data_IF_142648744037
#
_entry.id   IF_142648744037
#
_cell.length_a   1.000
_cell.length_b   1.000
_cell.length_c   1.000
_cell.angle_alpha   90.00
_cell.angle_beta   90.00
_cell.angle_gamma   90.00
#
_symmetry.space_group_name_H-M   'P 1'
#
loop_
_entity.id
_entity.type
_entity.pdbx_description
1 polymer ?
#
# COMPACT_ATOMS: atom_id res chain seq x y z
N UNK A 1 -18.02 -37.46 -53.18
CA UNK A 1 -18.34 -36.03 -52.63
C UNK A 1 -17.49 -35.99 -51.09
N UNK A 2 -16.23 -34.98 -50.89
CA UNK A 2 -16.18 -35.07 -49.76
C UNK A 2 -16.15 -33.68 -49.32
N UNK A 3 -17.23 -33.66 -48.41
CA UNK A 3 -17.34 -32.50 -47.33
C UNK A 3 -16.51 -31.88 -46.47
N UNK A 4 -15.53 -30.68 -46.51
CA UNK A 4 -14.78 -30.40 -45.78
C UNK A 4 -15.69 -29.29 -44.64
N UNK A 5 -15.66 -29.58 -43.35
CA UNK A 5 -16.12 -28.48 -42.32
C UNK A 5 -15.04 -27.79 -42.24
N UNK A 6 -15.35 -26.04 -42.44
CA UNK A 6 -14.28 -25.31 -41.67
C UNK A 6 -14.42 -25.06 -40.13
N UNK A 7 -13.87 -25.21 -39.56
CA UNK A 7 -13.74 -24.36 -38.06
C UNK A 7 -12.85 -23.39 -38.21
N UNK A 8 -13.30 -22.69 -38.07
CA UNK A 8 -12.76 -20.84 -37.96
C UNK A 8 -13.97 -20.20 -36.92
N UNK A 9 -13.40 -20.30 -35.54
CA UNK A 9 -13.91 -19.32 -34.68
C UNK A 9 -13.62 -19.65 -33.59
N UNK A 10 -12.61 -19.83 -32.90
CA UNK A 10 -12.66 -19.83 -31.71
C UNK A 10 -10.94 -18.95 -30.96
N UNK A 11 -10.34 -18.14 -31.94
CA UNK A 11 -9.34 -17.65 -31.77
C UNK A 11 -9.26 -16.14 -31.62
N UNK A 12 -9.86 -15.38 -32.00
CA UNK A 12 -10.75 -14.23 -32.37
C UNK A 12 -10.99 -13.37 -31.50
N UNK A 13 -11.88 -14.32 -30.75
CA UNK A 13 -13.29 -13.37 -29.32
C UNK A 13 -11.74 -13.44 -27.68
N UNK A 14 -11.30 -14.18 -27.65
CA UNK A 14 -9.62 -14.41 -26.70
C UNK A 14 -8.77 -13.88 -26.68
N UNK A 15 -8.29 -13.12 -28.03
CA UNK A 15 -7.64 -12.12 -28.39
C UNK A 15 -8.24 -10.37 -27.95
N UNK A 16 -9.53 -10.27 -28.43
CA UNK A 16 -10.17 -8.96 -28.36
C UNK A 16 -10.36 -8.97 -26.71
N UNK A 17 -10.67 -10.19 -25.96
CA UNK A 17 -10.91 -10.04 -24.26
C UNK A 17 -9.61 -9.42 -23.88
N UNK A 18 -8.80 -9.88 -24.24
CA UNK A 18 -7.07 -9.77 -23.42
C UNK A 18 -6.49 -8.47 -24.12
N UNK A 19 -6.99 -8.23 -24.95
CA UNK A 19 -6.73 -6.56 -25.57
C UNK A 19 -7.90 -5.34 -25.04
N UNK A 20 -8.82 -5.78 -24.91
CA UNK A 20 -10.24 -4.79 -24.15
C UNK A 20 -9.09 -4.98 -22.46
N UNK A 21 -9.27 -5.96 -21.23
CA UNK A 21 -8.79 -5.89 -20.14
C UNK A 21 -7.87 -5.08 -20.24
N UNK A 22 -6.88 -5.11 -20.92
CA UNK A 22 -5.44 -4.68 -21.05
C UNK A 22 -5.55 -2.95 -21.22
N UNK A 23 -6.12 -3.04 -22.36
CA UNK A 23 -6.53 -1.04 -22.43
C UNK A 23 -7.41 -0.81 -21.39
N UNK A 24 -8.02 -1.50 -20.68
CA UNK A 24 -9.22 -1.15 -19.17
C UNK A 24 -8.13 -0.82 -17.74
N UNK A 25 -7.49 -1.13 -17.92
CA UNK A 25 -6.36 -1.53 -16.97
C UNK A 25 -5.46 -0.15 -17.22
N UNK A 26 -4.64 0.02 -18.27
CA UNK A 26 -3.86 0.85 -18.70
C UNK A 26 -4.76 2.04 -18.43
N UNK A 27 -6.07 2.75 -18.88
CA UNK A 27 -6.93 3.38 -18.99
C UNK A 27 -7.16 3.78 -17.61
N UNK A 28 -6.99 2.88 -16.15
CA UNK A 28 -7.16 2.91 -15.31
C UNK A 28 -6.05 3.56 -13.86
N UNK A 29 -4.96 2.93 -14.58
CA UNK A 29 -3.67 3.67 -14.48
C UNK A 29 -3.19 5.26 -14.78
N UNK A 30 -3.81 5.68 -15.54
CA UNK A 30 -3.49 6.84 -16.13
C UNK A 30 -3.77 8.12 -15.12
N UNK A 31 -4.67 8.01 -14.35
CA UNK A 31 -4.58 8.81 -13.25
C UNK A 31 -3.87 9.36 -12.40
N UNK A 32 -2.51 8.18 -12.33
CA UNK A 32 -1.75 8.31 -11.42
C UNK A 32 -0.25 9.74 -12.64
N UNK A 33 -0.04 10.35 -11.69
CA UNK A 33 1.37 11.12 -12.21
C UNK A 33 2.57 10.93 -11.69
N UNK A 34 3.79 10.68 -12.23
CA UNK A 34 5.04 10.24 -12.48
C UNK A 34 5.85 11.16 -11.86
N UNK A 35 6.55 11.24 -10.76
CA UNK A 35 7.26 12.03 -10.17
C UNK A 35 8.58 11.48 -10.51
N UNK A 36 9.96 12.38 -10.50
CA UNK A 36 11.36 12.23 -10.14
C UNK A 36 12.00 12.92 -9.27
N UNK A 37 11.70 12.25 -8.01
CA UNK A 37 11.93 13.80 -6.78
C UNK A 37 13.51 13.78 -6.22
N UNK A 38 14.09 14.74 -6.17
CA UNK A 38 15.34 15.04 -5.32
C UNK A 38 15.27 15.25 -3.92
N UNK A 39 15.85 14.37 -3.40
CA UNK A 39 15.54 14.56 -1.74
C UNK A 39 17.13 15.25 -1.44
N UNK A 40 16.38 16.34 -0.43
CA UNK A 40 17.69 17.71 0.12
C UNK A 40 18.47 16.52 0.65
N UNK A 41 18.65 15.86 1.36
CA UNK A 41 19.51 14.50 2.23
C UNK A 41 20.17 13.98 1.03
N UNK A 42 20.03 13.73 0.12
CA UNK A 42 20.70 13.08 -1.43
C UNK A 42 19.91 12.05 -1.72
N UNK A 43 20.06 11.71 -3.42
CA UNK A 43 19.56 10.88 -3.70
C UNK A 43 18.45 11.31 -4.80
N UNK A 44 17.76 10.13 -5.18
CA UNK A 44 16.69 10.61 -5.92
C UNK A 44 15.44 9.31 -5.77
N UNK A 45 14.49 9.66 -5.75
CA UNK A 45 13.17 9.17 -5.12
C UNK A 45 11.99 9.03 -6.27
N UNK A 46 11.74 8.05 -6.85
CA UNK A 46 10.44 7.73 -7.99
C UNK A 46 9.40 8.05 -6.91
N UNK A 47 8.23 8.71 -7.58
CA UNK A 47 7.24 8.12 -6.57
C UNK A 47 5.71 8.23 -7.95
N UNK A 48 4.71 7.94 -8.23
CA UNK A 48 3.76 8.28 -8.39
C UNK A 48 2.62 8.69 -7.58
N UNK A 49 1.73 10.07 -8.08
CA UNK A 49 0.32 10.19 -6.96
C UNK A 49 -0.70 10.27 -7.90
N UNK A 50 -2.08 10.13 -7.44
CA UNK A 50 -3.05 10.67 -7.51
C UNK A 50 -3.77 11.83 -6.93
N UNK A 51 -4.61 12.90 -7.65
CA UNK A 51 -5.41 14.31 -7.33
C UNK A 51 -6.87 13.24 -6.39
N UNK A 52 -7.59 13.81 -5.83
CA UNK A 52 -8.82 13.50 -5.48
C UNK A 52 -9.96 14.34 -6.85
N UNK A 53 -10.68 13.08 -7.53
CA UNK A 53 -11.23 13.28 -8.95
C UNK A 53 -12.34 14.86 -8.83
N UNK A 54 -12.69 14.91 -7.79
CA UNK A 54 -13.87 16.46 -7.49
C UNK A 54 -13.34 17.36 -6.30
N UNK A 55 -12.21 18.34 -6.23
CA UNK A 55 -11.31 18.74 -5.94
C UNK A 55 -12.15 20.22 -5.99
N UNK A 56 -12.31 20.88 -4.58
CA UNK A 56 -13.05 22.27 -4.04
C UNK A 56 -12.01 23.21 -3.88
N UNK A 57 -11.93 24.42 -3.98
CA UNK A 57 -10.92 25.47 -3.60
C UNK A 57 -11.28 25.80 -2.01
N UNK A 58 -10.15 25.26 -0.74
CA UNK A 58 -9.94 25.74 0.29
C UNK A 58 -10.22 24.03 0.75
N UNK A 59 -10.84 23.32 0.54
CA UNK A 59 -11.10 21.81 1.28
C UNK A 59 -10.07 21.20 1.16
N UNK A 60 -10.04 20.39 2.19
CA UNK A 60 -8.69 19.86 2.80
C UNK A 60 -8.85 18.28 2.82
N UNK A 61 -8.31 17.38 2.09
CA UNK A 61 -8.60 15.83 0.97
C UNK A 61 -7.59 14.99 1.95
N UNK A 62 -8.25 13.73 2.54
CA UNK A 62 -7.01 12.73 2.96
C UNK A 62 -5.91 11.97 1.83
N UNK A 63 -5.20 11.58 2.34
CA UNK A 63 -3.98 10.79 1.69
C UNK A 63 -3.30 9.71 2.29
N UNK A 64 -3.80 8.68 1.02
CA UNK A 64 -3.29 7.42 1.20
C UNK A 64 -1.84 7.10 0.41
N UNK A 65 -0.93 6.70 1.78
CA UNK A 65 0.77 6.80 1.42
C UNK A 65 0.70 5.05 1.59
N UNK A 66 0.80 4.22 -0.08
CA UNK A 66 0.99 2.89 -0.29
C UNK A 66 2.62 2.79 -0.21
N UNK A 67 3.13 1.32 0.38
CA UNK A 67 4.28 0.86 -0.01
C UNK A 67 3.86 -0.42 -0.74
N UNK A 68 4.13 -0.57 -1.88
CA UNK A 68 4.56 -1.78 -2.88
C UNK A 68 5.08 -3.05 -1.81
N UNK A 69 4.73 -3.80 -2.41
CA UNK A 69 5.62 -5.51 -2.36
C UNK A 69 7.07 -5.58 -3.05
N UNK A 70 7.37 -6.63 -2.94
CA UNK A 70 8.87 -6.78 -3.79
C UNK A 70 8.51 -6.65 -4.92
N UNK A 71 7.54 -7.12 -5.94
CA UNK A 71 7.28 -6.86 -7.07
C UNK A 71 7.43 -5.48 -7.57
N UNK A 72 7.23 -4.39 -6.99
CA UNK A 72 6.72 -3.18 -7.21
C UNK A 72 8.46 -2.64 -7.72
N UNK A 73 9.35 -2.70 -6.93
CA UNK A 73 10.56 -2.90 -7.38
C UNK A 73 10.97 -2.49 -8.30
N UNK A 74 11.68 -1.41 -8.45
CA UNK A 74 12.29 -0.73 -9.65
C UNK A 74 12.82 0.74 -9.80
N UNK A 75 13.17 1.14 -10.95
CA UNK A 75 13.36 2.70 -11.22
C UNK A 75 12.68 3.20 -12.51
N UNK A 76 11.47 2.49 -12.64
CA UNK A 76 10.66 3.05 -13.86
C UNK A 76 9.73 4.10 -13.68
N UNK A 77 9.22 4.13 -12.35
CA UNK A 77 7.94 4.76 -12.12
C UNK A 77 6.77 4.25 -12.21
N UNK A 78 6.73 2.91 -12.93
CA UNK A 78 5.68 1.91 -12.90
C UNK A 78 5.20 0.74 -12.25
N UNK A 79 6.47 -0.27 -12.19
CA UNK A 79 6.20 -1.22 -11.50
C UNK A 79 5.34 -1.16 -10.10
N UNK A 80 5.65 -0.45 -9.51
CA UNK A 80 4.64 -0.09 -8.17
C UNK A 80 3.05 0.41 -7.96
N UNK A 81 3.01 0.55 -9.09
CA UNK A 81 1.18 0.60 -9.71
C UNK A 81 0.75 -0.46 -10.58
N UNK A 82 1.67 -1.43 -10.57
CA UNK A 82 1.11 -2.41 -11.55
C UNK A 82 1.44 -3.72 -9.92
N UNK A 83 2.22 -3.44 -9.17
CA UNK A 83 2.37 -4.87 -8.18
C UNK A 83 0.79 -4.86 -7.30
N UNK A 84 0.76 -6.20 -7.42
CA UNK A 84 -0.63 -7.56 -6.54
C UNK A 84 -2.04 -6.38 -6.95
N UNK A 85 -2.07 -5.52 -7.85
CA UNK A 85 -3.24 -5.33 -8.38
C UNK A 85 -3.85 -3.90 -7.59
N UNK A 86 -2.86 -3.65 -6.27
CA UNK A 86 -3.12 -2.31 -5.49
C UNK A 86 -3.62 -1.08 -6.41
N UNK A 87 -3.45 -0.61 -7.38
CA UNK A 87 -3.59 0.71 -7.92
C UNK A 87 -4.91 0.58 -8.75
N UNK A 88 -5.04 -0.41 -9.03
CA UNK A 88 -6.43 -1.28 -9.71
C UNK A 88 -7.60 -1.03 -8.40
N UNK A 89 -7.08 -2.19 -7.71
CA UNK A 89 -7.92 -2.17 -6.24
C UNK A 89 -8.52 -0.60 -5.65
N UNK A 90 -7.73 0.34 -5.75
CA UNK A 90 -8.00 1.96 -5.08
C UNK A 90 -8.88 2.30 -6.45
N UNK A 91 -8.98 2.04 -7.66
CA UNK A 91 -9.68 2.81 -8.79
C UNK A 91 -10.88 2.04 -8.17
N UNK A 92 -10.82 0.82 -8.33
CA UNK A 92 -12.40 -0.11 -8.03
C UNK A 92 -13.32 0.47 -6.64
N UNK A 93 -12.47 0.76 -5.42
CA UNK A 93 -13.01 1.17 -4.53
C UNK A 93 -12.86 2.79 -4.35
N UNK A 94 -12.86 3.19 -5.55
CA UNK A 94 -13.15 4.71 -5.67
C UNK A 94 -12.23 5.93 -4.24
N UNK A 95 -11.18 5.13 -4.26
CA UNK A 95 -9.84 6.20 -3.45
C UNK A 95 -10.24 7.56 -3.76
N UNK A 96 -9.68 7.55 -5.18
CA UNK A 96 -9.82 9.58 -5.69
C UNK A 96 -11.24 9.43 -6.06
N UNK A 97 -12.20 8.67 -6.27
CA UNK A 97 -13.38 9.27 -6.64
C UNK A 97 -14.79 9.20 -5.88
N UNK A 98 -14.59 8.16 -5.16
CA UNK A 98 -15.83 8.06 -4.02
C UNK A 98 -15.39 8.94 -2.67
N UNK A 99 -13.87 8.45 -2.62
CA UNK A 99 -13.35 8.76 -1.09
C UNK A 99 -12.55 10.18 -1.39
N UNK A 100 -12.36 10.59 -2.39
CA UNK A 100 -11.55 12.24 -2.79
C UNK A 100 -10.38 12.01 -1.57
N UNK A 101 -9.63 11.45 -2.38
CA UNK A 101 -8.25 11.00 -1.22
C UNK A 101 -7.57 11.17 -2.13
N UNK A 102 -5.94 11.85 -2.35
CA UNK A 102 -4.45 11.51 -2.58
C UNK A 102 -4.30 9.86 -2.43
N UNK A 103 -3.64 9.45 -3.20
CA UNK A 103 -3.19 8.12 -2.88
C UNK A 103 -1.03 9.05 -3.50
N UNK A 104 -0.33 8.48 -2.72
CA UNK A 104 0.61 8.34 -3.07
C UNK A 104 2.05 7.24 -2.86
N UNK A 105 2.53 6.45 -4.12
CA UNK A 105 3.11 5.16 -4.37
C UNK A 105 4.76 5.26 -4.45
N UNK A 106 5.07 5.62 -3.38
CA UNK A 106 6.79 5.57 -3.87
C UNK A 106 7.30 4.34 -4.57
N UNK A 107 8.66 4.05 -5.17
CA UNK A 107 8.98 2.97 -5.77
C UNK A 107 10.67 2.99 -5.06
N UNK A 108 10.62 1.52 -4.63
CA UNK A 108 11.63 1.13 -3.98
C UNK A 108 12.61 0.69 -4.97
N UNK A 109 14.22 1.21 -5.23
CA UNK A 109 14.99 0.57 -5.53
C UNK A 109 14.62 -1.12 -6.58
N UNK A 110 15.56 -1.67 -7.39
CA UNK A 110 15.37 -3.25 -7.34
C UNK A 110 16.24 -3.98 -6.57
N UNK A 111 17.24 -2.79 -5.55
CA UNK A 111 18.47 -3.87 -4.93
C UNK A 111 18.30 -3.29 -3.70
N UNK A 112 17.01 -2.62 -3.20
CA UNK A 112 16.53 -1.98 -1.82
C UNK A 112 15.07 -2.44 -1.29
N UNK A 113 14.70 -2.18 -0.24
CA UNK A 113 13.51 -2.39 0.33
C UNK A 113 13.14 -1.19 1.13
N UNK A 114 11.93 -1.83 1.64
CA UNK A 114 11.41 -0.33 3.10
C UNK A 114 12.14 -0.48 3.77
N UNK A 115 12.78 -1.64 4.45
CA UNK A 115 12.69 -1.63 5.75
C UNK A 115 13.73 -2.99 5.15
N UNK A 116 15.22 -3.03 5.89
CA UNK A 116 16.38 -3.40 5.86
C UNK A 116 16.51 -4.72 7.03
N UNK A 117 15.33 -5.97 6.87
CA UNK A 117 15.08 -6.96 7.25
C UNK A 117 14.90 -8.21 5.80
N UNK A 118 15.04 -9.46 6.57
CA UNK A 118 15.24 -10.65 5.71
C UNK A 118 13.73 -10.82 6.01
N UNK A 119 12.79 -10.48 5.63
CA UNK A 119 11.26 -11.19 5.45
C UNK A 119 11.11 -12.84 6.12
N UNK A 120 11.86 -13.73 6.19
CA UNK A 120 11.70 -15.06 6.63
C UNK A 120 12.09 -15.41 8.09
N UNK A 121 12.40 -14.17 8.90
CA UNK A 121 12.93 -14.16 10.23
C UNK A 121 11.78 -13.84 10.92
N UNK A 122 11.54 -14.94 11.91
CA UNK A 122 10.55 -14.84 12.91
C UNK A 122 10.62 -13.81 13.91
N UNK A 123 11.52 -12.99 14.12
CA UNK A 123 11.22 -11.47 14.86
C UNK A 123 12.80 -10.52 14.47
N UNK A 124 12.63 -9.58 14.70
CA UNK A 124 13.62 -8.55 14.58
C UNK A 124 13.40 -7.19 15.10
N UNK A 125 14.85 -6.36 15.49
CA UNK A 125 14.42 -5.05 16.07
C UNK A 125 14.66 -4.27 14.67
N UNK A 126 14.15 -3.28 15.28
CA UNK A 126 14.10 -1.89 14.35
C UNK A 126 15.45 -1.55 13.67
N UNK A 127 15.44 -1.78 12.42
CA UNK A 127 17.23 -1.14 12.10
C UNK A 127 17.16 0.30 11.69
N UNK A 128 18.31 0.81 11.44
CA UNK A 128 18.61 1.87 10.80
C UNK A 128 17.44 2.24 10.00
N UNK A 129 17.19 3.05 9.61
CA UNK A 129 16.01 3.61 8.54
C UNK A 129 16.56 3.13 6.97
N UNK A 130 16.35 2.81 6.42
CA UNK A 130 16.81 2.49 4.90
C UNK A 130 16.29 3.90 4.36
N UNK A 131 17.41 3.66 3.05
CA UNK A 131 17.58 5.15 2.30
C UNK A 131 16.20 5.86 1.38
N UNK A 132 15.21 4.00 0.73
CA UNK A 132 13.97 4.52 0.37
C UNK A 132 13.26 4.69 1.31
N UNK A 133 12.79 4.22 2.80
CA UNK A 133 11.87 4.97 3.46
C UNK A 133 12.45 6.62 3.88
N UNK A 134 13.44 6.86 3.97
CA UNK A 134 14.21 7.76 4.64
C UNK A 134 13.42 9.36 3.42
N UNK A 135 13.91 8.87 2.03
CA UNK A 135 13.29 9.34 0.82
C UNK A 135 11.85 9.27 0.63
N UNK A 136 11.18 8.73 1.10
CA UNK A 136 9.89 8.57 0.98
C UNK A 136 9.31 9.47 2.09
N UNK A 137 10.00 9.61 3.07
CA UNK A 137 9.13 10.29 4.16
C UNK A 137 9.51 11.80 3.70
N UNK A 138 10.50 12.10 3.78
CA UNK A 138 11.05 13.76 2.97
C UNK A 138 9.98 14.33 1.76
N UNK A 139 9.72 12.92 1.30
CA UNK A 139 8.75 13.23 -0.68
C UNK A 139 7.79 13.39 -0.24
N UNK A 140 7.07 12.83 1.11
CA UNK A 140 5.68 13.03 1.66
C UNK A 140 5.63 14.23 2.76
N UNK A 141 6.52 14.39 3.04
CA UNK A 141 6.43 15.46 3.85
C UNK A 141 6.64 17.03 2.82
N UNK A 142 7.12 16.85 1.83
CA UNK A 142 7.47 18.06 1.18
C UNK A 142 5.98 18.24 -0.01
N UNK A 143 4.92 16.87 -0.25
CA UNK A 143 4.28 16.53 -0.69
C UNK A 143 3.28 17.20 -0.37
N UNK A 144 3.02 17.05 1.29
CA UNK A 144 1.95 17.58 2.17
C UNK A 144 2.01 18.99 2.93
N UNK A 145 3.01 19.09 3.04
CA UNK A 145 3.34 20.76 2.62
C UNK A 145 3.23 21.73 1.96
N UNK A 146 2.99 20.99 0.82
CA UNK A 146 2.71 22.07 -0.81
C UNK A 146 1.31 22.12 -0.39
N UNK A 147 0.72 23.57 0.13
CA UNK A 147 -0.48 24.03 -0.09
C UNK A 147 -1.30 24.10 -1.82
N UNK A 148 -0.70 23.81 -2.46
CA UNK A 148 -1.51 23.32 -3.70
C UNK A 148 -2.15 21.80 -3.63
N UNK A 149 -1.37 21.12 -2.98
CA UNK A 149 -2.23 19.67 -3.00
C UNK A 149 -3.23 19.63 -1.71
N UNK A 150 -3.40 20.40 -0.86
CA UNK A 150 -4.67 20.71 -0.08
C UNK A 150 -5.02 19.51 0.86
N UNK A 151 -3.76 18.61 1.56
CA UNK A 151 -3.87 17.26 1.84
C UNK A 151 -4.15 18.09 3.48
N UNK A 152 -5.46 17.00 4.00
CA UNK A 152 -5.61 17.14 5.72
C UNK A 152 -4.48 16.18 6.17
N UNK A 153 -3.70 16.85 6.87
CA UNK A 153 -2.93 16.43 7.33
C UNK A 153 -3.10 15.48 8.61
N UNK A 154 -3.99 15.38 9.26
CA UNK A 154 -4.88 15.03 10.24
C UNK A 154 -5.60 13.65 9.69
N UNK A 155 -5.74 13.15 8.11
CA UNK A 155 -6.11 12.43 7.58
C UNK A 155 -4.93 11.86 6.44
N UNK A 156 -3.97 11.13 7.24
CA UNK A 156 -2.74 10.49 6.65
C UNK A 156 -2.57 9.09 6.72
N UNK A 157 -3.05 8.17 5.91
CA UNK A 157 -3.24 6.67 6.12
C UNK A 157 -2.07 6.04 5.32
N UNK A 158 -1.20 4.79 6.06
CA UNK A 158 -0.50 4.20 5.40
C UNK A 158 -0.91 2.64 5.12
N UNK A 159 -0.66 2.35 4.01
CA UNK A 159 -1.31 0.88 3.75
C UNK A 159 0.46 0.16 2.59
N UNK A 160 0.56 -0.69 3.01
CA UNK A 160 1.32 -1.56 2.55
C UNK A 160 1.73 -3.09 2.64
N UNK A 161 1.66 -4.31 1.48
CA UNK A 161 1.71 -5.51 1.54
C UNK A 161 3.23 -6.08 1.45
N UNK A 162 3.11 -7.39 2.01
CA UNK A 162 4.45 -8.05 2.01
C UNK A 162 5.92 -7.35 2.00
N UNK A 163 6.90 -6.86 1.60
CA UNK A 163 7.94 -5.96 2.08
C UNK A 163 7.33 -4.91 2.15
N UNK A 164 6.56 -3.96 1.81
CA UNK A 164 5.57 -2.56 2.30
C UNK A 164 4.90 -3.25 3.53
N UNK A 165 4.11 -4.48 3.73
CA UNK A 165 3.97 -4.65 4.96
C UNK A 165 5.21 -4.13 6.21
N UNK A 166 5.92 -4.79 6.09
CA UNK A 166 7.18 -4.24 6.61
C UNK A 166 7.39 -3.02 6.67
N UNK A 167 7.25 -2.52 5.54
CA UNK A 167 6.88 -1.27 5.61
C UNK A 167 6.50 -0.10 6.70
N UNK A 168 5.12 -0.79 5.86
CA UNK A 168 4.08 0.16 7.36
C UNK A 168 4.81 0.18 8.38
N UNK A 169 4.78 -1.07 8.94
CA UNK A 169 5.14 -1.31 10.51
C UNK A 169 5.99 -0.52 10.77
N UNK A 170 7.12 -0.79 9.88
CA UNK A 170 8.37 0.77 10.41
C UNK A 170 7.50 2.45 10.44
N UNK A 171 7.02 2.21 9.49
CA UNK A 171 6.45 3.98 9.24
C UNK A 171 5.86 4.29 10.46
N UNK A 172 4.72 3.51 11.07
CA UNK A 172 4.26 3.81 12.44
C UNK A 172 5.20 3.73 13.30
N UNK A 173 5.87 2.75 13.47
CA UNK A 173 6.59 3.06 14.19
C UNK A 173 8.06 3.85 14.62
N UNK A 174 8.21 4.60 13.22
CA UNK A 174 9.18 5.64 13.44
C UNK A 174 8.32 6.73 13.46
N UNK A 175 7.17 7.12 12.94
CA UNK A 175 6.41 7.88 12.82
C UNK A 175 4.83 8.04 13.35
N UNK A 176 4.81 7.52 14.79
CA UNK A 176 3.04 7.43 15.02
C UNK A 176 2.19 8.27 14.58
N UNK A 177 2.70 10.13 15.24
CA UNK A 177 2.12 10.61 15.08
C UNK A 177 1.78 11.60 13.81
N UNK A 178 2.46 10.62 12.47
CA UNK A 178 2.22 11.15 11.35
C UNK A 178 0.52 10.38 10.42
N UNK A 179 0.38 9.46 11.17
CA UNK A 179 -0.93 9.23 10.43
C UNK A 179 -1.82 8.82 11.34
N UNK A 180 -3.19 8.64 10.70
CA UNK A 180 -4.33 8.87 11.27
C UNK A 180 -5.08 7.05 11.19
N UNK A 181 -4.60 6.41 10.16
CA UNK A 181 -4.57 4.72 11.13
C UNK A 181 -3.44 4.13 9.50
N UNK A 182 -3.57 2.96 10.12
CA UNK A 182 -2.33 1.76 9.16
C UNK A 182 -3.09 0.41 9.17
N UNK A 183 -2.53 0.35 7.75
CA UNK A 183 -3.00 -0.78 7.35
C UNK A 183 -1.71 -1.99 6.94
N UNK A 184 -1.36 -2.75 7.63
CA UNK A 184 -0.21 -3.42 6.85
C UNK A 184 -0.80 -4.72 6.90
N UNK A 185 -0.19 -5.22 5.81
CA UNK A 185 -0.78 -6.65 5.16
C UNK A 185 0.48 -7.47 4.83
N UNK A 186 0.25 -8.74 5.65
CA UNK A 186 1.26 -9.68 5.77
C UNK A 186 3.03 -9.07 5.51
N UNK A 187 2.94 -8.64 6.55
CA UNK A 187 4.50 -8.40 7.15
C UNK A 187 4.61 -8.49 8.23
N UNK A 188 5.82 -7.27 9.30
CA UNK A 188 5.63 -7.76 10.53
C UNK A 188 6.67 -6.35 10.75
N UNK A 189 6.62 -6.67 12.07
CA UNK A 189 7.25 -5.25 12.69
C UNK A 189 8.07 -5.49 14.16
N UNK A 190 8.79 -4.18 14.78
CA UNK A 190 9.69 -4.78 15.87
C UNK A 190 8.65 -4.79 17.67
N UNK A 191 8.32 -6.10 17.51
CA UNK A 191 7.25 -5.76 18.69
C UNK A 191 7.64 -5.37 20.23
N UNK A 192 8.79 -4.63 20.07
CA UNK A 192 9.39 -4.32 21.13
C UNK A 192 8.41 -2.57 21.27
N UNK A 193 8.49 -2.39 20.20
CA UNK A 193 7.47 -0.69 19.88
C UNK A 193 6.52 -1.09 20.09
N UNK A 194 5.44 -1.79 20.18
CA UNK A 194 4.10 -2.40 20.30
C UNK A 194 3.59 -1.02 21.01
N UNK A 195 4.47 -0.60 22.33
CA UNK A 195 3.29 0.57 23.22
C UNK A 195 3.84 1.78 22.44
N UNK A 196 4.57 2.06 21.64
CA UNK A 196 4.72 3.51 21.09
C UNK A 196 3.65 3.36 19.73
N UNK A 197 3.24 2.81 19.25
CA UNK A 197 2.11 2.78 18.15
C UNK A 197 0.68 2.16 18.87
N UNK A 198 0.60 2.09 20.32
CA UNK A 198 -0.69 1.65 20.86
C UNK A 198 -2.31 2.28 20.47
N UNK A 199 -1.87 3.51 20.36
CA UNK A 199 -3.25 4.65 20.45
C UNK A 199 -3.41 4.85 18.77
N UNK A 200 -2.55 4.37 17.85
CA UNK A 200 -2.63 4.61 16.71
C UNK A 200 -3.89 3.47 16.03
N UNK A 201 -4.80 3.61 15.15
CA UNK A 201 -5.70 2.87 15.06
C UNK A 201 -5.14 2.15 13.48
N UNK A 202 -5.35 0.94 13.48
CA UNK A 202 -4.61 -0.28 13.15
C UNK A 202 -5.31 -1.62 12.49
N UNK A 203 -5.70 -2.05 11.36
CA UNK A 203 -6.08 -3.12 10.95
C UNK A 203 -4.93 -4.19 9.97
N UNK A 204 -4.68 -5.14 10.71
CA UNK A 204 -3.86 -6.04 10.48
C UNK A 204 -4.06 -6.76 9.44
N UNK A 205 -3.68 -7.40 8.57
CA UNK A 205 -4.07 -8.69 7.16
C UNK A 205 -2.82 -9.84 7.27
N UNK A 206 -3.66 -10.81 7.85
CA UNK A 206 -2.83 -12.09 6.95
C UNK A 206 -3.02 -13.21 6.91
N UNK A 207 -2.29 -13.98 5.81
CA UNK A 207 -2.96 -15.40 5.29
C UNK A 207 -2.25 -16.63 6.80
N UNK A 208 -3.09 -17.50 6.74
CA UNK A 208 -2.72 -18.62 8.33
C UNK A 208 -1.80 -19.30 7.33
N UNK A 209 -2.13 -19.69 6.35
CA UNK A 209 -1.00 -20.21 5.40
C UNK A 209 -0.15 -19.63 4.49
N UNK A 210 0.27 -18.58 4.66
CA UNK A 210 1.87 -17.63 4.43
C UNK A 210 2.94 -18.59 4.64
N UNK A 211 3.43 -19.21 3.57
CA UNK A 211 4.93 -19.60 3.83
C UNK A 211 5.90 -19.00 3.25
N UNK A 212 5.76 -17.73 2.70
CA UNK A 212 6.59 -16.58 2.47
C UNK A 212 7.16 -15.80 3.50
N UNK A 213 5.80 -15.07 4.50
CA UNK A 213 6.47 -14.09 5.69
C UNK A 213 5.06 -15.01 6.42
N UNK A 214 5.64 -15.50 7.82
CA UNK A 214 4.85 -16.36 8.87
C UNK A 214 3.98 -15.45 9.38
N UNK A 215 2.34 -15.74 9.55
CA UNK A 215 1.42 -15.07 10.22
C UNK A 215 1.82 -14.61 11.82
N UNK A 216 2.48 -15.36 12.52
CA UNK A 216 3.49 -15.03 13.76
C UNK A 216 4.01 -13.67 13.36
N UNK A 217 4.80 -13.21 12.41
CA UNK A 217 4.47 -11.82 12.60
C UNK A 217 3.67 -10.92 12.81
N UNK A 218 2.45 -11.08 12.00
CA UNK A 218 1.56 -10.14 12.35
C UNK A 218 1.04 -10.35 13.81
N UNK A 219 0.57 -11.54 14.25
CA UNK A 219 0.10 -12.13 15.87
C UNK A 219 1.19 -10.79 17.00
N UNK A 220 2.16 -11.29 16.86
CA UNK A 220 3.22 -10.73 17.48
C UNK A 220 3.21 -9.09 17.58
N UNK A 221 2.61 -8.57 16.89
CA UNK A 221 2.66 -7.00 16.69
C UNK A 221 1.32 -6.72 17.04
N UNK A 222 0.00 -7.66 17.21
CA UNK A 222 -1.04 -7.38 17.81
C UNK A 222 -1.08 -7.39 19.33
N UNK A 223 -0.63 -8.48 19.55
CA UNK A 223 -0.34 -9.02 21.13
C UNK A 223 0.35 -7.82 21.97
N UNK A 224 1.30 -7.55 21.25
CA UNK A 224 2.28 -6.54 21.74
C UNK A 224 1.85 -5.15 21.63
N UNK A 225 0.98 -4.57 21.31
CA UNK A 225 -0.05 -3.38 21.12
C UNK A 225 -1.11 -3.63 21.85
N UNK A 226 -2.22 -4.94 21.87
CA UNK A 226 -3.06 -5.40 22.77
C UNK A 226 -2.28 -5.27 24.44
N UNK A 227 -1.12 -5.95 24.40
CA UNK A 227 -0.62 -5.72 26.08
C UNK A 227 -0.14 -4.60 26.38
N UNK A 228 0.07 -3.33 25.62
CA UNK A 228 0.13 -1.58 26.00
C UNK A 228 -1.30 -1.19 25.86
N UNK A 229 -2.19 -1.82 26.11
CA UNK A 229 -3.29 -1.34 26.18
C UNK A 229 -3.99 -0.81 25.04
N UNK A 230 -3.31 -1.19 23.66
CA UNK A 230 -4.42 -1.03 22.37
C UNK A 230 -5.34 -1.63 21.78
N UNK A 231 -6.06 -1.46 20.73
CA UNK A 231 -6.86 -1.86 20.63
C UNK A 231 -7.13 -1.94 19.19
N UNK A 232 -5.49 -2.32 18.20
CA UNK A 232 -5.99 -3.09 16.90
C UNK A 232 -7.05 -4.22 16.59
N UNK A 233 -7.48 -4.17 15.32
CA UNK A 233 -7.86 -5.07 14.63
C UNK A 233 -7.10 -6.03 14.07
N UNK A 234 -7.64 -7.33 13.89
CA UNK A 234 -6.48 -8.04 12.66
C UNK A 234 -7.56 -9.09 12.01
N UNK A 235 -7.32 -9.75 11.17
CA UNK A 235 -8.24 -10.72 10.16
C UNK A 235 -6.77 -11.59 9.71
N UNK A 236 -6.99 -12.73 10.74
CA UNK A 236 -6.48 -13.86 9.59
C UNK A 236 -7.48 -14.65 8.94
N UNK A 237 -7.04 -14.37 7.83
CA UNK A 237 -7.64 -14.93 6.30
C UNK A 237 -7.46 -16.73 6.51
N UNK A 238 -8.45 -17.34 6.75
CA UNK A 238 -8.11 -18.96 6.70
C UNK A 238 -7.93 -19.45 5.35
N UNK A 239 -7.26 -20.23 5.66
CA UNK A 239 -6.40 -20.87 4.51
C UNK A 239 -6.24 -19.70 3.22
N UNK A 240 -5.92 -18.76 3.65
CA UNK A 240 -5.19 -18.16 2.72
C UNK A 240 -3.55 -17.94 2.70
N UNK A 241 -2.89 -17.91 1.58
CA UNK A 241 -1.39 -17.60 1.62
C UNK A 241 -0.48 -16.20 1.25
N UNK A 242 0.44 -16.24 1.21
CA UNK A 242 0.84 -15.01 0.99
C UNK A 242 -0.01 -13.86 0.78
N UNK A 243 -0.73 -14.10 -0.83
CA UNK A 243 -1.83 -12.81 -0.94
C UNK A 243 -3.02 -12.41 -0.80
N UNK A 244 -2.90 -12.50 0.49
CA UNK A 244 -3.88 -11.78 1.76
C UNK A 244 -4.32 -10.58 1.47
N UNK A 245 -3.48 -9.51 0.88
CA UNK A 245 -3.95 -8.34 -0.02
C UNK A 245 -5.28 -8.32 -1.09
N UNK A 246 -5.65 -9.70 -1.51
CA UNK A 246 -6.89 -9.67 -2.38
C UNK A 246 -8.08 -9.61 -1.55
N UNK A 247 -8.05 -10.06 -0.64
CA UNK A 247 -9.10 -10.07 0.69
C UNK A 247 -9.41 -8.65 1.05
N UNK A 248 -7.91 -7.85 1.39
CA UNK A 248 -8.24 -6.65 1.91
C UNK A 248 -8.61 -6.00 0.61
N UNK A 249 -8.37 -5.98 -0.13
CA UNK A 249 -8.82 -5.23 -1.93
C UNK A 249 -10.32 -5.48 -2.11
N UNK A 250 -10.83 -6.78 -1.66
CA UNK A 250 -12.15 -6.64 -1.47
C UNK A 250 -13.20 -6.67 -0.50
N UNK A 251 -12.48 -6.07 0.38
CA UNK A 251 -13.07 -5.38 1.96
C UNK A 251 -13.80 -4.53 1.97
N UNK A 252 -15.11 -4.25 1.87
CA UNK A 252 -15.77 -2.82 1.69
C UNK A 252 -15.47 -2.20 3.03
N UNK A 253 -15.57 -3.14 4.11
CA UNK A 253 -15.50 -2.85 5.84
C UNK A 253 -13.75 -2.18 5.94
N UNK A 254 -12.97 -2.84 5.13
CA UNK A 254 -11.36 -1.77 5.26
C UNK A 254 -11.69 -0.52 5.13
N UNK A 255 -12.34 -0.95 3.91
CA UNK A 255 -12.20 0.44 3.42
C UNK A 255 -13.28 2.06 3.89
N UNK A 256 -14.09 1.59 4.38
CA UNK A 256 -15.01 2.52 5.41
C UNK A 256 -14.53 2.66 6.37
N UNK A 257 -14.08 1.28 7.52
CA UNK A 257 -13.64 1.70 8.60
C UNK A 257 -11.99 2.88 8.30
N UNK A 258 -11.28 2.70 7.44
CA UNK A 258 -9.88 3.51 7.28
C UNK A 258 -10.19 4.99 6.74
N UNK A 259 -11.34 5.07 6.18
CA UNK A 259 -11.24 6.70 6.26
C UNK A 259 -12.65 7.31 6.91
N UNK A 260 -12.98 6.11 7.93
CA UNK A 260 -13.49 6.94 9.09
C UNK A 260 -12.43 7.29 10.28
N UNK A 261 -11.32 7.25 10.13
CA UNK A 261 -10.24 7.19 11.10
C UNK A 261 -9.81 8.58 10.83
N UNK A 262 -9.62 9.51 11.51
CA UNK A 262 -9.13 11.02 11.75
C UNK A 262 -7.75 10.75 12.87
N UNK A 263 -6.84 11.76 12.90
CA UNK A 263 -6.14 12.26 13.87
C UNK A 263 -6.85 12.88 14.65
N UNK A 264 -6.46 13.02 16.30
CA UNK A 264 -6.74 13.82 17.10
C UNK A 264 -6.12 14.93 17.43
#
# INVERSE_FOLDING_TARGET
MIKQFFRTSGISAALLACSTISLQAQAELSIYQAVSWKSPSGGKFNYSWSAPQKMKKGDKYPLLFFLHGAGGRGNDNKRQLHDAGGMQAFVKQGVSSKRQSYVFAGQVPKADRWVDVHWALLSHKMPKISDSMRMAFEALDAFVADEKNQVDANRIYVMGLSMGGYGTWDAIQRRPDLFAAAVPICGGGDKSLGKKIAKLPIWAWHGDKDKVIKASRSRDMIEAIKEAGGSPKYSEIKNRGHNSWVDVWNSDELWDWLYSQKRK
#
